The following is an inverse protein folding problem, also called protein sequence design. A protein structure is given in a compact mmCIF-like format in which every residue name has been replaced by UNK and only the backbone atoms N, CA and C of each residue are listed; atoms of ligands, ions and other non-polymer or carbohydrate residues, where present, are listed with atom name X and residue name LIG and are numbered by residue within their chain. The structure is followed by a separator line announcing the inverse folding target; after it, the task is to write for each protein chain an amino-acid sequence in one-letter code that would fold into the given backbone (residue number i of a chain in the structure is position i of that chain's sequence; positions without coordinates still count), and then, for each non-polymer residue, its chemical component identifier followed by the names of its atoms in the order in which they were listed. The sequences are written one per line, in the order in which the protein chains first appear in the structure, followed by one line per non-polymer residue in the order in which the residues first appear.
data_IF_102020654564
#
_entry.id   IF_102020654564
#
_cell.length_a   1.000
_cell.length_b   1.000
_cell.length_c   1.000
_cell.angle_alpha   90.00
_cell.angle_beta   90.00
_cell.angle_gamma   90.00
#
_symmetry.space_group_name_H-M   'P 1'
#
loop_
_entity.id
_entity.type
_entity.pdbx_description
1 polymer ?
#
# COMPACT_ATOMS: atom_id res chain seq x y z
N UNK A 1 5.62 14.15 -17.59
CA UNK A 1 6.33 13.77 -16.42
C UNK A 1 5.87 13.26 -14.76
N UNK A 2 5.37 11.91 -14.94
CA UNK A 2 5.41 11.45 -13.29
C UNK A 2 6.36 9.94 -12.53
N UNK A 3 7.71 10.42 -13.25
CA UNK A 3 8.35 9.78 -12.54
C UNK A 3 9.20 10.40 -11.54
N UNK A 4 9.26 11.39 -11.41
CA UNK A 4 10.14 12.32 -10.22
C UNK A 4 9.83 12.04 -8.68
N UNK A 5 8.72 11.86 -8.99
CA UNK A 5 8.64 11.71 -7.28
C UNK A 5 8.27 10.30 -6.56
N UNK A 6 8.74 8.86 -7.06
CA UNK A 6 8.90 7.92 -6.38
C UNK A 6 10.39 7.76 -6.00
N UNK A 7 11.47 8.27 -6.98
CA UNK A 7 12.59 7.96 -6.52
C UNK A 7 13.21 8.75 -5.37
N UNK A 8 13.02 9.97 -4.82
CA UNK A 8 13.67 10.97 -3.80
C UNK A 8 12.97 11.20 -2.78
N UNK A 9 12.14 10.85 -1.92
CA UNK A 9 11.53 10.85 -0.62
C UNK A 9 11.62 9.78 0.20
N UNK A 10 12.43 8.82 0.27
CA UNK A 10 11.85 8.03 1.72
C UNK A 10 11.74 8.63 2.82
N UNK A 11 11.36 9.89 2.78
CA UNK A 11 11.54 10.90 4.24
C UNK A 11 10.06 10.77 4.55
N UNK A 12 9.44 11.11 3.35
CA UNK A 12 7.54 11.06 3.30
C UNK A 12 7.11 9.33 3.52
N UNK A 13 7.72 8.38 3.63
CA UNK A 13 7.38 7.11 3.68
C UNK A 13 6.79 6.64 5.39
N UNK A 14 7.23 7.79 6.54
CA UNK A 14 6.66 7.53 8.01
C UNK A 14 6.00 8.99 8.54
N UNK A 15 5.52 9.38 7.32
CA UNK A 15 5.04 10.97 8.35
C UNK A 15 4.45 10.42 8.98
N UNK A 16 3.99 11.08 10.26
CA UNK A 16 3.02 10.77 10.98
C UNK A 16 1.80 11.15 10.98
N UNK A 17 1.35 11.26 9.43
CA UNK A 17 -0.24 12.40 9.07
C UNK A 17 -1.04 10.77 8.52
N UNK A 18 0.04 9.10 8.10
CA UNK A 18 -0.65 8.25 7.91
C UNK A 18 -0.64 8.51 6.11
N UNK A 19 -0.84 9.99 5.49
CA UNK A 19 -0.67 10.04 4.00
C UNK A 19 0.63 9.44 3.57
N UNK A 20 1.13 8.77 4.23
CA UNK A 20 2.47 8.04 3.25
C UNK A 20 1.90 6.64 2.90
N UNK A 21 1.00 6.48 3.72
CA UNK A 21 0.04 4.77 3.25
C UNK A 21 -1.00 4.94 2.24
N UNK A 22 -1.59 6.30 2.06
CA UNK A 22 -2.58 6.45 0.86
C UNK A 22 -1.59 6.88 -0.06
N UNK A 23 -0.52 6.89 -0.49
CA UNK A 23 0.92 7.29 -1.72
C UNK A 23 1.19 6.00 -1.68
N UNK A 24 1.42 5.26 -0.72
CA UNK A 24 1.74 4.03 -1.41
C UNK A 24 0.60 3.48 -1.89
N UNK A 25 -0.50 3.48 -1.59
CA UNK A 25 -1.64 2.45 -1.89
C UNK A 25 -2.28 3.07 -3.58
N UNK A 26 -2.15 4.15 -3.44
CA UNK A 26 -2.39 4.68 -5.03
C UNK A 26 -0.97 4.66 -6.22
N UNK A 27 0.54 4.67 -5.53
CA UNK A 27 1.17 4.17 -6.19
C UNK A 27 1.49 2.68 -6.53
N UNK A 28 1.42 1.61 -5.45
CA UNK A 28 0.52 0.12 -5.31
C UNK A 28 -0.23 0.02 -6.83
N UNK A 29 -1.45 0.58 -7.25
CA UNK A 29 -2.69 0.77 -7.75
C UNK A 29 -1.96 1.37 -9.43
N UNK A 30 -1.11 2.19 -9.05
CA UNK A 30 -0.79 2.57 -10.98
C UNK A 30 0.08 1.67 -11.35
N UNK A 31 1.21 0.89 -10.43
CA UNK A 31 2.47 0.16 -10.80
C UNK A 31 1.29 -1.22 -10.69
N UNK A 32 0.50 -1.86 -10.80
CA UNK A 32 -0.34 -3.00 -10.72
C UNK A 32 -0.68 -3.00 -12.06
N UNK A 33 -1.19 -1.92 -12.86
CA UNK A 33 -1.53 -2.09 -14.26
C UNK A 33 -0.36 -2.01 -15.43
N UNK A 34 0.83 -2.47 -15.04
CA UNK A 34 1.17 -2.57 -16.10
C UNK A 34 2.97 -3.40 -15.33
N UNK A 35 3.43 -3.99 -13.99
CA UNK A 35 4.17 -4.14 -13.26
C UNK A 35 3.86 -5.11 -11.69
N UNK A 36 2.52 -6.24 -11.79
CA UNK A 36 2.04 -6.39 -10.60
C UNK A 36 2.89 -7.05 -9.59
N UNK A 37 4.11 -7.47 -9.92
CA UNK A 37 5.25 -7.88 -9.30
C UNK A 37 5.68 -6.94 -8.17
N UNK A 38 6.20 -5.77 -8.77
CA UNK A 38 6.04 -4.78 -8.01
C UNK A 38 5.11 -4.23 -7.10
N UNK A 39 3.78 -4.11 -7.51
CA UNK A 39 3.05 -3.88 -6.73
C UNK A 39 2.89 -4.86 -5.82
N UNK A 40 2.72 -5.91 -6.06
CA UNK A 40 3.46 -6.71 -4.65
C UNK A 40 3.82 -7.10 -3.47
N UNK A 41 5.31 -6.60 -4.06
CA UNK A 41 6.88 -6.40 -3.24
C UNK A 41 5.85 -4.67 -2.93
N UNK A 42 6.02 -3.38 -3.11
CA UNK A 42 5.08 -3.19 -2.08
C UNK A 42 3.97 -3.02 -0.92
N UNK A 43 3.12 -4.11 -1.73
CA UNK A 43 2.14 -4.33 -0.84
C UNK A 43 2.39 -5.01 0.61
N UNK A 44 3.52 -6.11 0.22
CA UNK A 44 4.78 -6.58 1.24
C UNK A 44 5.08 -5.52 2.48
N UNK A 45 5.05 -4.52 2.62
CA UNK A 45 5.57 -3.56 3.40
C UNK A 45 4.26 -2.98 4.29
N UNK A 46 3.38 -2.86 3.52
CA UNK A 46 2.02 -3.15 4.70
C UNK A 46 1.87 -4.48 5.38
N UNK A 47 2.32 -5.90 5.00
CA UNK A 47 2.28 -6.83 6.17
C UNK A 47 2.53 -6.63 7.70
N UNK A 48 3.55 -5.38 7.87
CA UNK A 48 4.15 -4.97 9.38
C UNK A 48 2.86 -4.29 9.71
N UNK A 49 2.05 -3.55 9.25
CA UNK A 49 0.87 -2.64 9.51
C UNK A 49 0.18 -3.14 11.05
N UNK A 50 0.12 -4.47 11.52
CA UNK A 50 -0.26 -5.12 12.53
C UNK A 50 0.71 -4.69 13.69
N UNK A 51 2.09 -4.25 13.42
CA UNK A 51 2.92 -4.02 14.44
C UNK A 51 3.08 -2.23 14.57
N UNK A 52 2.58 -1.07 13.90
CA UNK A 52 2.48 -0.17 14.02
C UNK A 52 2.01 0.67 15.30
N UNK A 53 1.84 1.86 15.63
CA UNK A 53 1.35 2.72 16.28
C UNK A 53 -0.60 2.57 16.15
N UNK A 54 -1.11 2.49 17.22
CA UNK A 54 -2.56 2.33 17.10
C UNK A 54 -3.06 3.17 15.87
N UNK A 55 -2.58 4.59 15.90
CA UNK A 55 -3.07 5.12 15.52
C UNK A 55 -2.95 5.53 13.31
N UNK A 56 -1.47 4.82 13.61
CA UNK A 56 -1.27 4.45 12.38
C UNK A 56 -1.52 2.94 11.57
N UNK A 57 -1.65 1.74 12.34
CA UNK A 57 -2.40 1.27 12.10
C UNK A 57 -3.95 0.58 11.40
N UNK A 58 -4.86 1.96 11.91
CA UNK A 58 -5.88 2.36 11.92
C UNK A 58 -5.95 2.84 10.07
N UNK A 59 -5.03 4.17 9.68
CA UNK A 59 -4.84 4.53 8.52
C UNK A 59 -4.27 3.25 8.03
N UNK A 60 -3.28 2.53 8.12
CA UNK A 60 -2.70 1.75 7.03
C UNK A 60 -4.09 0.66 6.78
N UNK A 61 -4.70 0.01 7.76
CA UNK A 61 -5.62 -0.11 7.29
C UNK A 61 -7.01 0.18 6.83
N UNK A 62 -7.11 1.34 6.69
CA UNK A 62 -7.95 1.95 5.65
C UNK A 62 -7.26 2.17 4.55
N UNK A 63 -6.28 2.35 4.42
CA UNK A 63 -5.48 1.98 2.88
C UNK A 63 -5.81 0.51 2.54
N UNK A 64 -5.46 -0.36 3.10
CA UNK A 64 -5.54 -1.70 2.26
C UNK A 64 -7.12 -1.83 2.10
N UNK A 65 -8.25 -1.58 2.89
CA UNK A 65 -9.76 -1.63 2.91
C UNK A 65 -10.41 -1.08 1.77
N UNK A 66 -9.23 0.31 1.23
CA UNK A 66 -9.28 0.99 -0.13
C UNK A 66 -8.94 0.68 -1.35
N UNK A 67 -8.19 -0.57 -0.92
CA UNK A 67 -7.43 -1.22 -2.18
C UNK A 67 -7.96 -1.98 -2.66
N UNK A 68 -8.58 -3.56 -1.67
CA UNK A 68 -9.33 -4.26 -1.44
C UNK A 68 -10.57 -3.78 -2.31
N UNK A 69 -11.31 -2.78 -2.23
CA UNK A 69 -12.46 -1.71 -2.94
C UNK A 69 -12.18 -1.56 -4.62
N UNK A 70 -10.70 -1.42 -4.81
CA UNK A 70 -10.40 -0.81 -5.96
C UNK A 70 -9.77 -2.22 -7.21
N UNK A 71 -9.85 -1.44 -8.48
CA UNK A 71 -9.68 -2.37 -9.34
C UNK A 71 -7.70 -2.84 -9.54
N UNK A 72 -8.08 -4.15 -8.68
CA UNK A 72 -6.45 -4.59 -8.53
C UNK A 72 -6.43 -5.96 -8.99
N UNK A 73 -5.19 -6.10 -9.93
CA UNK A 73 -4.71 -7.63 -10.84
C UNK A 73 -5.50 -8.59 -9.36
N UNK A 74 -5.51 -10.03 -9.60
CA UNK A 74 -5.73 -10.70 -9.05
C UNK A 74 -4.69 -10.79 -7.59
N UNK A 75 -3.11 -11.27 -8.47
CA UNK A 75 -2.25 -11.47 -7.26
C UNK A 75 -1.98 -10.35 -6.16
N UNK A 76 -2.66 -8.98 -6.44
CA UNK A 76 -2.19 -7.73 -5.58
C UNK A 76 -3.27 -8.07 -4.27
N UNK A 77 -4.88 -8.31 -5.15
CA UNK A 77 -5.79 -8.36 -4.40
C UNK A 77 -5.70 -9.25 -3.28
N UNK A 78 -4.99 -10.85 -3.97
CA UNK A 78 -4.71 -11.57 -3.11
C UNK A 78 -3.98 -11.36 -1.37
N UNK A 79 -2.63 -10.72 -1.83
CA UNK A 79 -2.18 -10.51 -1.12
C UNK A 79 -2.51 -9.49 -0.04
N UNK A 80 -3.45 -8.56 -0.73
CA UNK A 80 -4.20 -7.49 0.68
C UNK A 80 -5.21 -8.00 1.31
N UNK A 81 -6.01 -9.17 0.83
CA UNK A 81 -6.60 -9.79 1.04
C UNK A 81 -6.29 -10.77 2.22
N UNK A 82 -5.06 -11.18 2.27
CA UNK A 82 -4.53 -12.04 2.85
C UNK A 82 -3.43 -11.40 4.13
N UNK A 83 -3.00 -10.30 4.11
CA UNK A 83 -2.85 -9.09 5.04
C UNK A 83 -3.89 -8.60 5.51
N UNK A 84 -5.08 -8.35 5.43
CA UNK A 84 -6.30 -7.91 6.44
C UNK A 84 -6.52 -9.23 7.06
N UNK A 85 -6.23 -10.25 6.56
CA UNK A 85 -7.02 -11.82 7.20
C UNK A 85 -8.19 -11.96 6.78
N UNK A 86 -8.15 -11.50 5.99
CA UNK A 86 -10.02 -12.22 4.97
C UNK A 86 -9.80 -13.34 4.53
N UNK A 87 -9.34 -14.33 5.36
CA UNK A 87 -9.09 -16.02 4.68
C UNK A 87 -10.23 -16.88 5.54
#
# INVERSE_FOLDING_TARGET
MIGSFANGNPTGFNRKDGAGYELLADCALRIDKFNPNMAARLLGAFESWRILEPGRQARAKASLEGLANAELSNDSYEIVSKTLGDE
#
